data_IF_208741959092
#
_entry.id   IF_208741959092
#
_cell.length_a   1.000
_cell.length_b   1.000
_cell.length_c   1.000
_cell.angle_alpha   90.00
_cell.angle_beta   90.00
_cell.angle_gamma   90.00
#
_symmetry.space_group_name_H-M   'P 1'
#
loop_
_entity.id
_entity.type
_entity.pdbx_description
1 polymer ?
#
# COMPACT_ATOMS: atom_id res chain seq x y z
N UNK A 1 5.75 -0.07 -16.08
CA UNK A 1 4.78 -0.34 -15.11
C UNK A 1 5.35 -0.69 -13.55
N UNK A 2 6.74 -0.76 -13.62
CA UNK A 2 7.51 -1.18 -12.35
C UNK A 2 7.52 0.38 -11.38
N UNK A 3 7.88 1.43 -11.99
CA UNK A 3 7.97 2.67 -11.53
C UNK A 3 6.70 3.81 -10.84
N UNK A 4 5.77 3.14 -10.94
CA UNK A 4 4.16 3.54 -10.61
C UNK A 4 3.89 2.60 -9.56
N UNK A 5 3.93 1.45 -9.56
CA UNK A 5 3.84 0.13 -8.57
C UNK A 5 4.45 0.82 -7.66
N UNK A 6 6.06 0.91 -7.92
CA UNK A 6 6.89 1.26 -6.55
C UNK A 6 7.06 2.62 -5.84
N UNK A 7 6.47 3.47 -6.52
CA UNK A 7 6.50 4.80 -5.82
C UNK A 7 5.12 4.95 -4.98
N UNK A 8 4.33 4.59 -5.46
CA UNK A 8 2.91 4.58 -4.77
C UNK A 8 3.42 3.35 -3.65
N UNK A 9 4.02 2.90 -3.45
CA UNK A 9 3.63 1.70 -2.74
C UNK A 9 4.60 2.79 -1.55
N UNK A 10 5.69 2.92 -2.02
CA UNK A 10 6.77 3.75 -1.16
C UNK A 10 6.12 4.88 -0.47
N UNK A 11 5.08 5.85 -1.27
CA UNK A 11 4.25 6.76 -0.76
C UNK A 11 3.63 6.60 -0.01
N UNK A 12 3.01 5.16 -0.13
CA UNK A 12 1.63 4.58 1.26
C UNK A 12 2.86 4.03 2.65
N UNK A 13 3.46 3.81 2.20
CA UNK A 13 4.52 3.22 3.41
C UNK A 13 5.42 4.47 3.94
N UNK A 14 5.67 5.29 3.65
CA UNK A 14 6.44 6.68 4.35
C UNK A 14 4.89 7.01 4.79
N UNK A 15 3.77 7.44 4.19
CA UNK A 15 2.73 8.43 4.79
C UNK A 15 2.52 7.48 6.47
N UNK A 16 2.07 5.82 6.20
CA UNK A 16 1.60 4.83 7.49
C UNK A 16 2.76 4.85 7.74
N UNK A 17 3.97 5.17 7.84
CA UNK A 17 5.75 5.71 8.46
C UNK A 17 5.73 6.63 9.37
N UNK A 18 5.11 7.67 8.96
CA UNK A 18 5.03 9.10 9.70
C UNK A 18 4.28 8.93 10.46
N UNK A 19 2.75 8.54 10.30
CA UNK A 19 1.44 8.35 11.42
C UNK A 19 2.17 8.02 12.23
N UNK A 20 2.46 5.94 11.98
CA UNK A 20 3.18 5.32 12.82
C UNK A 20 4.02 5.89 14.01
N UNK A 21 5.10 6.55 13.50
CA UNK A 21 5.70 7.42 14.50
C UNK A 21 5.44 8.20 15.28
N UNK A 22 4.24 8.99 14.47
CA UNK A 22 3.36 10.39 15.55
C UNK A 22 3.19 9.32 16.56
N UNK A 23 2.29 8.58 16.00
CA UNK A 23 1.33 7.33 17.93
C UNK A 23 2.76 7.22 18.59
N UNK A 24 3.54 6.76 18.06
CA UNK A 24 4.77 6.44 18.93
C UNK A 24 5.13 7.72 19.89
N UNK A 25 5.48 8.75 19.40
CA UNK A 25 6.33 9.91 20.19
C UNK A 25 4.89 9.98 20.88
N UNK A 26 3.44 10.47 20.76
CA UNK A 26 2.62 10.47 21.61
C UNK A 26 2.46 9.98 22.86
N UNK A 27 3.09 10.98 24.36
CA UNK A 27 2.51 10.44 24.84
C UNK A 27 0.95 10.02 25.74
N UNK A 28 0.75 9.02 25.78
CA UNK A 28 -0.72 8.84 26.03
C UNK A 28 -1.25 8.06 24.15
N UNK A 29 -0.91 6.64 24.10
CA UNK A 29 -2.04 6.38 22.74
C UNK A 29 -3.51 6.36 23.54
N UNK A 30 -4.36 7.06 23.27
CA UNK A 30 -5.71 6.97 23.19
C UNK A 30 -6.41 6.19 22.25
N UNK A 31 -7.61 5.86 22.79
CA UNK A 31 -8.67 5.22 21.81
C UNK A 31 -8.85 6.12 20.53
N UNK A 32 -8.91 7.61 21.02
CA UNK A 32 -9.53 8.75 19.41
C UNK A 32 -8.25 8.29 19.01
N UNK A 33 -6.52 8.13 19.25
CA UNK A 33 -5.91 8.16 18.05
C UNK A 33 -5.90 6.78 17.55
N UNK A 34 -5.57 5.72 17.86
CA UNK A 34 -6.06 4.87 17.51
C UNK A 34 -7.25 4.19 15.93
N UNK A 35 -8.44 4.81 16.91
CA UNK A 35 -9.52 5.31 16.16
C UNK A 35 -9.43 5.90 14.15
N UNK A 36 -8.71 7.41 14.45
CA UNK A 36 -8.28 8.02 13.89
C UNK A 36 -7.54 7.57 12.98
N UNK A 37 -6.33 6.63 13.37
CA UNK A 37 -5.57 6.11 12.42
C UNK A 37 -6.01 4.85 11.36
N UNK A 38 -6.90 4.17 12.40
CA UNK A 38 -7.93 2.68 11.71
C UNK A 38 -8.95 3.53 10.62
N UNK A 39 -9.11 4.36 10.52
CA UNK A 39 -10.04 5.74 9.69
C UNK A 39 -9.26 6.13 8.59
N UNK A 40 -8.45 6.73 9.03
CA UNK A 40 -7.29 6.37 7.72
C UNK A 40 -6.69 5.71 6.97
N UNK A 41 -6.25 4.25 7.37
CA UNK A 41 -6.04 3.24 6.63
C UNK A 41 -7.74 2.75 5.86
N UNK A 42 -8.83 2.65 6.34
CA UNK A 42 -9.77 1.98 5.37
C UNK A 42 -9.97 2.99 4.72
N UNK A 43 -10.10 4.10 4.52
CA UNK A 43 -10.72 5.15 3.70
C UNK A 43 -9.80 5.51 2.70
N UNK A 44 -8.19 6.12 2.83
CA UNK A 44 -7.25 6.62 1.97
C UNK A 44 -6.88 5.37 1.28
N UNK A 45 -6.85 4.08 1.59
CA UNK A 45 -5.92 3.02 1.34
C UNK A 45 -6.91 2.34 -0.43
N UNK A 46 -8.31 2.07 -0.17
CA UNK A 46 -9.23 1.73 -1.08
C UNK A 46 -8.93 3.18 -2.33
N UNK A 47 -8.79 4.45 -1.53
CA UNK A 47 -8.76 5.81 -2.56
C UNK A 47 -8.05 5.65 -3.25
N UNK A 48 -6.82 5.26 -2.82
CA UNK A 48 -5.46 5.25 -3.45
C UNK A 48 -5.11 3.82 -4.36
N UNK A 49 -5.75 3.10 -4.39
CA UNK A 49 -6.00 1.79 -5.04
C UNK A 49 -6.80 1.85 -6.02
N UNK A 50 -7.68 2.62 -6.26
CA UNK A 50 -8.89 3.10 -7.11
C UNK A 50 -8.10 3.99 -7.82
N UNK A 51 -7.56 5.20 -7.53
CA UNK A 51 -6.70 6.28 -8.60
C UNK A 51 -5.72 6.01 -9.39
N UNK A 52 -4.65 4.52 -8.53
CA UNK A 52 -3.64 3.68 -8.92
C UNK A 52 -3.82 3.38 -10.11
N UNK A 53 -4.93 2.23 -10.21
CA UNK A 53 -5.56 1.58 -11.31
C UNK A 53 -6.28 2.50 -12.16
N UNK A 54 -6.52 3.61 -12.20
CA UNK A 54 -6.87 4.68 -12.93
C UNK A 54 -6.02 4.42 -13.97
N UNK A 55 -4.46 5.23 -13.31
CA UNK A 55 -3.05 5.36 -13.76
C UNK A 55 -2.55 4.68 -14.38
N UNK A 56 -2.48 3.18 -14.55
CA UNK A 56 -2.36 1.94 -14.96
C UNK A 56 -3.29 1.65 -16.21
N UNK A 57 -4.74 2.40 -16.32
CA UNK A 57 -5.63 2.18 -17.43
C UNK A 57 -5.18 2.89 -18.22
N UNK A 58 -4.80 4.17 -17.55
CA UNK A 58 -4.07 5.39 -19.06
C UNK A 58 -2.72 5.24 -19.90
N UNK A 59 -2.22 4.72 -19.06
CA UNK A 59 -0.59 4.39 -19.62
C UNK A 59 -0.67 2.97 -20.44
N UNK A 60 -1.89 1.78 -19.77
CA UNK A 60 -1.28 0.27 -20.08
C UNK A 60 -3.00 0.07 -20.48
N UNK A 61 -3.24 0.84 -21.60
CA UNK A 61 -5.13 0.59 -21.85
C UNK A 61 -5.00 -0.64 -22.76
N UNK A 62 -4.62 -0.95 -23.39
CA UNK A 62 -4.35 -2.59 -24.28
C UNK A 62 -4.16 -3.03 -23.49
N UNK A 63 -3.28 -3.23 -22.58
CA UNK A 63 -3.31 -4.74 -21.15
C UNK A 63 -3.60 -4.58 -20.05
N UNK A 64 -4.66 -3.40 -19.97
CA UNK A 64 -5.36 -3.07 -18.74
C UNK A 64 -6.09 -4.41 -17.98
N UNK A 65 -6.72 -4.52 -19.39
CA UNK A 65 -7.67 -6.10 -18.65
C UNK A 65 -6.90 -7.38 -18.58
N UNK A 66 -5.96 -7.59 -18.28
CA UNK A 66 -4.62 -8.39 -17.72
C UNK A 66 -4.36 -7.92 -16.81
N UNK A 67 -3.91 -6.98 -16.24
CA UNK A 67 -3.03 -5.96 -15.40
C UNK A 67 -4.34 -5.66 -13.97
N UNK A 68 -5.01 -5.23 -14.87
CA UNK A 68 -6.28 -4.98 -13.50
C UNK A 68 -7.10 -6.41 -12.85
N UNK A 69 -7.05 -7.53 -13.53
CA UNK A 69 -7.33 -9.00 -12.39
C UNK A 69 -6.26 -8.93 -11.27
N UNK A 70 -4.84 -8.85 -11.76
CA UNK A 70 -3.64 -8.96 -10.61
C UNK A 70 -3.37 -7.74 -9.29
N UNK A 71 -3.49 -6.71 -10.04
CA UNK A 71 -3.71 -5.16 -9.74
C UNK A 71 -4.72 -5.66 -8.56
N UNK A 72 -5.58 -5.94 -8.84
CA UNK A 72 -7.14 -6.10 -7.55
C UNK A 72 -6.90 -7.00 -6.52
N UNK A 73 -6.05 -8.02 -7.09
CA UNK A 73 -5.62 -9.09 -5.81
C UNK A 73 -4.81 -8.79 -5.00
N UNK A 74 -3.49 -7.37 -5.51
CA UNK A 74 -2.44 -7.17 -5.05
C UNK A 74 -3.11 -5.81 -3.98
N UNK A 75 -4.20 -5.21 -4.54
CA UNK A 75 -4.95 -4.82 -3.39
C UNK A 75 -5.60 -4.77 -2.37
N UNK A 76 -6.34 -6.42 -2.97
CA UNK A 76 -7.25 -6.61 -1.24
C UNK A 76 -6.06 -7.69 -0.86
N UNK A 77 -4.85 -8.03 -1.56
CA UNK A 77 -3.49 -8.54 -0.03
C UNK A 77 -3.07 -7.38 0.38
N UNK A 78 -2.98 -6.23 0.48
CA UNK A 78 -2.59 -4.83 1.02
C UNK A 78 -4.09 -4.50 2.09
N UNK A 79 -4.86 -4.52 1.70
CA UNK A 79 -6.47 -4.19 2.29
C UNK A 79 -6.34 -5.35 3.31
N UNK A 80 -6.34 -6.71 2.84
CA UNK A 80 -6.12 -7.82 4.33
C UNK A 80 -5.40 -7.66 5.17
N UNK A 81 -3.87 -7.08 4.92
CA UNK A 81 -3.00 -6.83 5.56
C UNK A 81 -3.26 -5.42 6.90
N UNK A 82 -3.39 -4.11 6.42
CA UNK A 82 -4.45 -3.35 7.21
C UNK A 82 -5.52 -3.63 7.93
N UNK A 83 -6.42 -4.40 7.33
CA UNK A 83 -7.44 -5.16 8.44
C UNK A 83 -6.94 -5.73 9.66
N UNK A 84 -5.87 -6.52 9.30
CA UNK A 84 -4.51 -6.98 10.52
C UNK A 84 -4.21 -6.17 11.08
N UNK A 85 -3.79 -4.91 10.38
CA UNK A 85 -3.04 -4.08 11.76
C UNK A 85 -4.02 -3.52 12.01
N UNK A 86 -5.25 -3.23 12.47
CA UNK A 86 -6.54 -2.20 12.74
C UNK A 86 -6.64 -3.39 13.90
N UNK A 87 -6.90 -4.88 13.56
CA UNK A 87 -7.45 -5.76 14.53
C UNK A 87 -6.03 -5.89 14.98
N UNK A 88 -5.23 -5.41 15.20
CA UNK A 88 -3.70 -5.84 16.38
C UNK A 88 -3.58 -4.60 17.25
N UNK A 89 -4.02 -3.23 16.60
CA UNK A 89 -3.74 -2.05 17.09
C UNK A 89 -4.81 -2.22 18.52
N UNK A 90 -6.51 -2.24 17.91
CA UNK A 90 -7.42 -2.72 18.31
C UNK A 90 -7.32 -3.47 19.88
N UNK A 91 -6.67 -4.72 19.48
CA UNK A 91 -6.95 -5.62 20.36
C UNK A 91 -5.55 -6.10 21.48
N UNK A 92 -4.17 -5.89 20.57
CA UNK A 92 -2.84 -5.47 20.97
C UNK A 92 -2.28 -4.31 21.83
N UNK A 93 -3.49 -3.54 21.77
CA UNK A 93 -2.42 -1.86 21.74
C UNK A 93 -1.82 -1.34 22.89
N UNK A 94 -1.03 -2.55 24.00
CA UNK A 94 -0.19 -2.88 24.92
C UNK A 94 1.22 -2.95 24.10
N UNK A 95 0.87 -3.40 22.84
CA UNK A 95 2.00 -4.03 22.47
C UNK A 95 3.21 -3.02 21.38
N UNK A 96 4.56 -3.07 21.48
CA UNK A 96 5.07 -1.76 20.79
C UNK A 96 4.61 -1.22 19.32
N UNK A 97 4.41 -0.25 19.64
CA UNK A 97 3.85 0.23 18.02
C UNK A 97 5.21 0.01 17.09
N UNK A 98 6.21 0.15 17.29
CA UNK A 98 7.64 -0.62 16.47
C UNK A 98 7.43 -1.88 15.73
N UNK A 99 7.12 -3.01 16.76
CA UNK A 99 6.82 -4.21 15.89
C UNK A 99 5.55 -4.12 14.87
N UNK A 100 4.75 -3.29 15.14
CA UNK A 100 3.25 -2.82 14.26
C UNK A 100 3.71 -1.77 12.99
N UNK A 101 4.99 -1.43 13.18
CA UNK A 101 5.29 -0.75 12.08
C UNK A 101 5.82 -1.86 11.44
N UNK A 102 6.76 -2.86 11.94
CA UNK A 102 7.80 -3.93 11.56
C UNK A 102 6.86 -4.86 10.57
N UNK A 103 5.49 -5.07 11.03
CA UNK A 103 4.59 -5.74 10.32
C UNK A 103 3.64 -5.20 9.01
N UNK A 104 3.69 -3.58 9.21
CA UNK A 104 3.14 -3.01 8.23
C UNK A 104 4.56 -2.77 6.42
N UNK A 105 5.50 -3.13 7.13
CA UNK A 105 6.94 -2.83 5.84
C UNK A 105 6.62 -4.39 5.31
N UNK A 106 6.76 -5.79 6.21
CA UNK A 106 7.00 -6.84 5.69
C UNK A 106 5.39 -7.48 4.85
N UNK A 107 4.31 -6.61 5.36
CA UNK A 107 2.40 -6.56 4.70
C UNK A 107 2.57 -5.79 2.93
N UNK A 108 3.27 -4.97 3.65
CA UNK A 108 3.12 -4.16 2.16
C UNK A 108 4.36 -4.43 1.35
N UNK A 109 5.50 -4.99 1.01
CA UNK A 109 6.90 -5.62 0.44
C UNK A 109 6.64 -6.63 0.05
N UNK A 110 5.98 -7.60 0.64
CA UNK A 110 5.46 -9.47 0.40
C UNK A 110 4.83 -9.20 -0.76
N UNK A 111 3.42 -8.28 -0.35
CA UNK A 111 2.61 -8.40 -1.74
C UNK A 111 2.79 -7.92 -3.27
N UNK A 112 3.54 -6.89 -2.56
CA UNK A 112 4.19 -5.90 -3.57
C UNK A 112 5.34 -6.51 -4.56
N UNK A 113 6.31 -7.14 -3.80
CA UNK A 113 7.37 -7.84 -4.97
C UNK A 113 7.02 -8.90 -5.45
N UNK A 114 5.97 -10.12 -4.95
CA UNK A 114 5.57 -10.84 -5.87
C UNK A 114 4.57 -10.26 -6.49
N UNK A 115 3.82 -9.74 -6.58
CA UNK A 115 2.87 -8.68 -7.87
C UNK A 115 3.87 -8.33 -8.49
N UNK A 116 5.02 -7.64 -8.19
CA UNK A 116 6.12 -6.96 -9.38
C UNK A 116 6.62 -8.23 -10.11
N UNK A 117 6.93 -9.47 -9.52
CA UNK A 117 7.73 -10.49 -10.11
C UNK A 117 6.45 -11.34 -11.10
N UNK A 118 4.94 -11.30 -10.59
CA UNK A 118 4.58 -11.57 -11.88
C UNK A 118 4.52 -10.87 -12.88
N UNK A 119 4.02 -9.08 -12.76
CA UNK A 119 3.97 -8.95 -13.56
C UNK A 119 5.43 -8.76 -14.46
N UNK A 120 6.45 -8.73 -14.50
CA UNK A 120 7.52 -8.62 -14.96
C UNK A 120 8.02 -9.90 -15.59
N UNK A 121 7.51 -10.97 -14.93
CA UNK A 121 6.87 -12.57 -15.93
C UNK A 121 6.28 -12.60 -16.91
N UNK A 122 5.16 -12.22 -16.69
CA UNK A 122 3.81 -11.86 -18.15
C UNK A 122 4.02 -10.89 -19.35
N UNK A 123 4.70 -9.08 -18.64
CA UNK A 123 4.84 -8.50 -19.20
C UNK A 123 5.76 -7.73 -19.33
N UNK A 124 7.17 -8.66 -19.96
CA UNK A 124 8.71 -7.91 -19.33
C UNK A 124 8.88 -6.82 -20.57
N UNK A 125 8.36 -6.41 -21.53
CA UNK A 125 8.44 -5.20 -22.04
C UNK A 125 7.78 -3.82 -21.68
N UNK A 126 6.49 -3.99 -21.54
CA UNK A 126 5.64 -3.07 -20.79
C UNK A 126 5.84 -2.96 -19.06
N UNK A 127 6.75 -3.71 -18.52
CA UNK A 127 7.01 -3.66 -17.30
C UNK A 127 8.32 -2.82 -17.31
N UNK A 128 9.24 -2.79 -18.11
CA UNK A 128 10.40 -1.87 -17.89
C UNK A 128 10.42 -0.63 -18.97
N UNK A 129 9.26 -0.47 -19.21
CA UNK A 129 9.00 0.86 -19.99
C UNK A 129 9.19 2.09 -19.37
N UNK A 130 10.27 3.12 -20.07
CA UNK A 130 10.25 4.00 -18.63
C UNK A 130 9.75 5.17 -19.17
N UNK A 131 8.39 5.16 -17.88
CA UNK A 131 7.49 6.28 -17.49
C UNK A 131 8.36 7.56 -16.61
N UNK A 132 8.43 8.59 -17.22
CA UNK A 132 8.72 9.68 -16.81
C UNK A 132 8.17 10.10 -15.18
N UNK A 133 8.88 10.54 -14.54
CA UNK A 133 8.43 10.81 -12.88
C UNK A 133 7.41 11.83 -12.50
N UNK A 134 7.39 12.66 -13.68
CA UNK A 134 6.13 14.18 -14.16
C UNK A 134 4.31 13.02 -14.15
N UNK A 135 4.95 12.31 -15.26
CA UNK A 135 3.52 11.69 -15.09
C UNK A 135 3.03 10.29 -14.54
N UNK A 136 4.00 10.30 -13.35
CA UNK A 136 3.31 9.26 -12.17
C UNK A 136 3.21 9.78 -10.77
N UNK A 137 3.45 11.31 -10.59
CA UNK A 137 3.15 12.62 -9.48
C UNK A 137 1.97 12.37 -8.98
#
# INVERSE_FOLDING_TARGET
MKKIISIKTIQLLIIDGIMLAFLTFKEGLTWDWILIYNGWLIFFHPVLFTYLSNQLCDHFSQLYSQIRSRFWRFALQILLWDNLIILSLLFLSGIPLFLQGSLLILGYLIPSYRTCQSLKRDFPQAYQEPISFWNIL
#
